data_IF_083679607011
#
_entry.id   IF_083679607011
#
_cell.length_a   1.000
_cell.length_b   1.000
_cell.length_c   1.000
_cell.angle_alpha   90.00
_cell.angle_beta   90.00
_cell.angle_gamma   90.00
#
_symmetry.space_group_name_H-M   'P 1'
#
loop_
_entity.id
_entity.type
_entity.pdbx_description
1 polymer ?
#
# COMPACT_ATOMS: atom_id res chain seq x y z
N UNK A 1 53.87 9.68 -46.31
CA UNK A 1 53.53 11.59 -46.36
C UNK A 1 53.66 11.45 -44.54
N UNK A 2 54.16 12.18 -44.17
CA UNK A 2 54.09 13.67 -43.68
C UNK A 2 53.07 14.23 -43.31
N UNK A 3 52.80 15.10 -41.87
CA UNK A 3 53.97 15.49 -41.24
C UNK A 3 53.11 16.81 -40.51
N UNK A 4 53.45 17.57 -39.41
CA UNK A 4 53.17 18.17 -38.51
C UNK A 4 52.52 18.56 -37.79
N UNK A 5 51.83 19.12 -36.84
CA UNK A 5 52.74 20.05 -35.63
C UNK A 5 51.87 20.31 -34.34
N UNK A 6 52.23 20.24 -33.09
CA UNK A 6 53.03 20.77 -31.98
C UNK A 6 53.06 22.42 -32.14
N UNK A 7 52.70 22.83 -30.65
CA UNK A 7 53.03 24.48 -30.12
C UNK A 7 51.72 25.16 -30.51
N UNK A 8 51.38 25.62 -28.93
CA UNK A 8 52.75 26.59 -27.97
C UNK A 8 51.78 26.93 -26.80
N UNK A 9 52.71 27.46 -25.89
CA UNK A 9 52.20 28.04 -24.81
C UNK A 9 52.27 29.32 -24.67
N UNK A 10 51.70 30.51 -23.77
CA UNK A 10 52.14 31.61 -22.46
C UNK A 10 50.94 32.08 -22.21
N UNK A 11 50.52 32.36 -20.67
CA UNK A 11 51.45 33.34 -19.66
C UNK A 11 51.09 34.53 -19.66
N UNK A 12 50.47 35.36 -18.72
CA UNK A 12 50.92 36.56 -18.04
C UNK A 12 49.35 36.71 -16.87
N UNK A 13 49.70 36.83 -15.32
CA UNK A 13 50.80 38.03 -14.79
C UNK A 13 50.28 39.19 -14.49
N UNK A 14 50.07 39.46 -13.09
CA UNK A 14 49.62 41.22 -12.80
C UNK A 14 48.38 40.36 -11.75
N UNK A 15 48.80 41.69 -10.69
CA UNK A 15 49.28 42.42 -9.85
C UNK A 15 48.54 42.96 -8.75
N UNK A 16 49.36 43.17 -7.44
CA UNK A 16 49.41 43.25 -6.27
C UNK A 16 48.08 44.34 -5.67
N UNK A 17 47.47 44.22 -4.30
CA UNK A 17 48.17 44.98 -3.55
C UNK A 17 46.82 44.82 -2.64
N UNK A 18 47.40 44.40 -0.91
CA UNK A 18 46.90 44.84 0.30
C UNK A 18 45.90 46.39 0.51
N UNK A 19 44.87 45.78 1.50
CA UNK A 19 45.04 47.07 2.62
C UNK A 19 44.38 45.94 3.95
N UNK A 20 44.61 46.16 4.98
CA UNK A 20 44.44 46.40 6.40
C UNK A 20 42.80 46.68 6.77
N UNK A 21 42.71 45.76 8.20
CA UNK A 21 41.37 45.91 9.23
C UNK A 21 41.42 46.68 10.41
N UNK A 22 40.16 47.07 10.84
CA UNK A 22 40.54 47.36 12.32
C UNK A 22 39.54 46.65 12.62
N UNK A 23 39.83 46.40 14.26
CA UNK A 23 39.31 46.23 15.78
C UNK A 23 37.88 46.84 16.04
N UNK A 24 37.02 46.43 16.68
CA UNK A 24 36.57 45.28 17.84
C UNK A 24 34.87 45.72 18.60
N UNK A 25 34.35 44.93 19.48
CA UNK A 25 34.50 44.77 20.94
C UNK A 25 33.69 43.68 21.18
N UNK A 26 33.71 42.51 22.31
CA UNK A 26 33.17 41.36 22.87
C UNK A 26 32.06 42.41 23.61
N UNK A 27 30.86 41.44 23.43
CA UNK A 27 29.60 41.34 24.82
C UNK A 27 29.46 40.44 25.01
N UNK A 28 28.94 39.86 26.58
CA UNK A 28 29.20 38.57 27.15
C UNK A 28 27.39 38.07 27.49
N UNK A 29 27.29 36.52 27.50
CA UNK A 29 26.17 35.99 27.93
C UNK A 29 24.71 36.02 27.66
N UNK A 30 24.17 35.01 27.94
CA UNK A 30 23.91 34.30 29.18
C UNK A 30 23.73 32.50 29.09
N UNK A 31 24.34 31.72 30.16
CA UNK A 31 23.98 30.46 30.16
C UNK A 31 21.90 29.90 29.73
N UNK A 32 21.90 29.88 28.85
CA UNK A 32 20.72 29.31 28.31
C UNK A 32 20.46 27.78 28.97
N UNK A 33 19.76 27.48 30.03
CA UNK A 33 19.63 25.97 30.33
C UNK A 33 19.59 24.60 29.48
N UNK A 34 19.78 23.79 29.55
CA UNK A 34 19.69 22.61 29.01
C UNK A 34 18.33 21.99 29.25
N UNK A 35 17.34 22.44 28.51
CA UNK A 35 16.14 21.99 28.34
C UNK A 35 16.41 20.41 28.17
N UNK A 36 15.63 19.39 28.96
CA UNK A 36 16.09 17.69 28.48
C UNK A 36 15.28 17.73 27.85
N UNK A 37 15.69 17.06 26.38
CA UNK A 37 15.15 16.71 25.10
C UNK A 37 14.21 15.32 26.04
N UNK A 38 12.87 15.92 25.82
CA UNK A 38 11.83 15.11 26.16
C UNK A 38 11.67 14.47 24.87
N UNK A 39 11.71 13.08 24.91
CA UNK A 39 11.59 12.64 23.98
C UNK A 39 10.17 12.61 23.97
N UNK A 40 9.40 13.06 22.98
CA UNK A 40 7.89 13.02 22.53
C UNK A 40 7.96 11.61 21.57
N UNK A 41 7.21 10.74 22.81
CA UNK A 41 6.85 9.28 22.32
C UNK A 41 5.42 9.73 21.05
N UNK A 42 5.92 9.95 19.81
CA UNK A 42 5.03 9.69 18.52
C UNK A 42 4.40 8.21 19.00
N UNK A 43 3.66 8.20 19.94
CA UNK A 43 2.54 7.07 19.31
C UNK A 43 1.86 7.74 18.05
N UNK A 44 2.56 7.21 17.18
CA UNK A 44 1.69 6.71 15.90
C UNK A 44 0.82 5.70 15.66
N UNK A 45 -0.33 6.12 15.10
CA UNK A 45 -0.98 4.84 15.07
C UNK A 45 -0.10 3.44 14.85
N UNK A 46 -0.35 2.51 15.27
CA UNK A 46 0.61 1.02 15.01
C UNK A 46 -0.90 0.66 13.78
N UNK A 47 -0.44 0.18 12.63
CA UNK A 47 -1.07 -0.10 11.64
C UNK A 47 -1.74 -1.38 12.11
N UNK A 48 -3.50 -0.71 12.59
CA UNK A 48 -4.38 -2.12 13.12
C UNK A 48 -4.97 -2.17 11.16
N UNK A 49 -4.23 -3.22 10.46
CA UNK A 49 -5.52 -3.51 9.64
C UNK A 49 -6.86 -3.66 9.47
N UNK A 50 -7.41 -2.42 8.89
CA UNK A 50 -8.71 -2.09 9.47
C UNK A 50 -9.26 -2.81 8.33
N UNK A 51 -10.48 -3.94 8.73
CA UNK A 51 -11.01 -4.76 7.59
C UNK A 51 -12.06 -3.71 7.24
N UNK A 52 -12.52 -3.23 5.65
CA UNK A 52 -13.49 -3.07 5.30
C UNK A 52 -14.48 -4.32 4.16
N UNK A 53 -16.01 -3.11 4.60
CA UNK A 53 -16.85 -4.30 3.92
C UNK A 53 -17.63 -3.24 2.28
N UNK A 54 -17.29 -4.29 1.71
CA UNK A 54 -18.93 -3.71 0.49
C UNK A 54 -20.33 -4.48 1.01
N UNK A 55 -21.18 -3.37 -0.10
CA UNK A 55 -22.35 -4.05 0.16
C UNK A 55 -23.29 -5.40 -0.35
N UNK A 56 -22.12 -5.49 -1.08
CA UNK A 56 -22.19 -6.90 -1.69
C UNK A 56 -21.87 -8.60 -0.45
N UNK A 57 -21.03 -7.94 0.04
CA UNK A 57 -20.81 -9.10 1.01
C UNK A 57 -19.21 -9.46 1.09
N UNK A 58 -18.73 -8.26 0.20
CA UNK A 58 -16.95 -9.00 -0.26
C UNK A 58 -16.48 -7.75 1.41
N UNK A 59 -14.79 -8.65 1.75
CA UNK A 59 -14.59 -7.55 2.57
C UNK A 59 -12.82 -7.37 2.11
N UNK A 60 -12.29 -6.23 2.84
CA UNK A 60 -10.88 -5.98 1.96
C UNK A 60 -10.41 -5.68 3.55
N UNK A 61 -8.90 -6.26 3.50
CA UNK A 61 -7.91 -5.89 4.69
C UNK A 61 -7.22 -5.86 3.81
N UNK A 62 -6.61 -3.56 4.68
CA UNK A 62 -5.45 -3.57 3.91
C UNK A 62 -3.74 -3.22 4.72
N UNK A 63 -2.91 -4.22 4.35
CA UNK A 63 -1.68 -3.68 4.99
C UNK A 63 -0.53 -3.70 3.82
N UNK A 64 0.16 -2.63 4.32
CA UNK A 64 1.87 -2.22 3.33
C UNK A 64 1.48 -2.29 2.06
N UNK A 65 -0.25 -1.40 1.96
CA UNK A 65 0.27 -1.05 0.61
C UNK A 65 -0.78 -1.90 -0.19
N UNK A 66 -1.23 -3.63 0.23
CA UNK A 66 -1.84 -4.61 -0.59
C UNK A 66 -3.22 -4.71 0.34
N UNK A 67 -4.04 -4.80 -0.31
CA UNK A 67 -5.70 -5.04 -0.07
C UNK A 67 -5.47 -6.77 -0.37
N UNK A 68 -5.80 -7.28 0.73
CA UNK A 68 -6.75 -8.85 0.60
C UNK A 68 -7.85 -8.98 0.45
N UNK A 69 -8.59 -9.57 0.10
CA UNK A 69 -10.03 -9.61 -0.33
C UNK A 69 -10.56 -10.76 -0.11
N UNK A 70 -11.95 -10.85 0.12
CA UNK A 70 -12.55 -11.92 0.54
C UNK A 70 -14.39 -11.66 0.43
N UNK A 71 -14.98 -13.08 0.98
CA UNK A 71 -15.98 -12.66 1.41
C UNK A 71 -16.55 -13.27 2.62
N UNK A 72 -17.63 -12.59 3.13
CA UNK A 72 -18.11 -12.39 4.13
C UNK A 72 -18.77 -13.86 4.71
N UNK A 73 -18.27 -14.01 6.06
CA UNK A 73 -19.37 -15.17 6.89
C UNK A 73 -20.86 -15.04 6.40
N UNK A 74 -21.82 -13.87 6.42
CA UNK A 74 -22.96 -13.92 5.91
C UNK A 74 -23.14 -15.02 4.32
N UNK A 75 -22.01 -14.39 3.60
CA UNK A 75 -21.61 -14.44 1.54
C UNK A 75 -21.91 -15.82 2.18
N UNK A 76 -20.70 -16.70 2.49
CA UNK A 76 -20.76 -17.93 2.20
C UNK A 76 -21.75 -18.95 2.87
N UNK A 77 -22.67 -18.72 4.43
CA UNK A 77 -23.75 -19.31 5.11
C UNK A 77 -24.80 -19.51 3.85
N UNK A 78 -24.77 -17.58 3.22
CA UNK A 78 -26.09 -18.17 2.25
C UNK A 78 -25.52 -18.92 0.61
N UNK A 79 -24.67 -19.19 0.54
CA UNK A 79 -24.03 -19.67 -0.85
C UNK A 79 -24.24 -21.08 -0.23
N UNK A 80 -23.47 -21.65 1.03
CA UNK A 80 -23.97 -22.71 1.55
C UNK A 80 -22.29 -23.64 0.93
N UNK A 81 -22.20 -25.10 0.89
CA UNK A 81 -21.07 -25.33 0.71
C UNK A 81 -20.01 -25.34 -1.01
N UNK A 82 -19.29 -24.80 -0.72
CA UNK A 82 -18.80 -23.61 -1.29
C UNK A 82 -17.64 -25.32 -2.35
N UNK A 83 -17.72 -25.62 -3.72
CA UNK A 83 -17.68 -26.66 -4.40
C UNK A 83 -17.02 -26.03 -5.57
N UNK A 84 -16.64 -24.62 -5.84
CA UNK A 84 -15.67 -24.61 -7.03
C UNK A 84 -15.37 -22.97 -6.76
N UNK A 85 -14.28 -21.98 -7.30
CA UNK A 85 -13.81 -20.73 -6.92
C UNK A 85 -13.35 -20.67 -8.68
N UNK A 86 -13.78 -19.88 -9.42
CA UNK A 86 -13.39 -18.66 -10.46
C UNK A 86 -12.59 -17.32 -9.87
N UNK A 87 -11.41 -17.69 -9.92
CA UNK A 87 -10.44 -16.44 -9.66
C UNK A 87 -9.67 -15.80 -10.95
N UNK A 88 -8.99 -14.80 -10.54
CA UNK A 88 -8.33 -14.30 -12.15
C UNK A 88 -6.90 -13.92 -12.57
N UNK A 89 -6.22 -14.35 -12.92
CA UNK A 89 -4.99 -14.27 -12.71
C UNK A 89 -4.09 -13.08 -12.61
N UNK A 90 -2.88 -13.52 -11.98
CA UNK A 90 -1.95 -12.62 -11.43
C UNK A 90 -1.50 -11.56 -12.23
N UNK A 91 -1.49 -10.71 -12.31
CA UNK A 91 -1.50 -9.38 -13.09
C UNK A 91 -2.75 -8.76 -14.06
N UNK A 92 -3.79 -9.34 -13.65
CA UNK A 92 -4.79 -8.78 -13.89
C UNK A 92 -5.62 -6.78 -13.15
N UNK A 93 -5.61 -6.16 -13.84
CA UNK A 93 -6.29 -5.22 -13.66
C UNK A 93 -7.74 -4.90 -13.54
N UNK A 94 -8.08 -4.60 -12.63
CA UNK A 94 -9.09 -4.42 -11.29
C UNK A 94 -10.36 -3.13 -12.11
N UNK A 95 -11.13 -2.34 -11.44
CA UNK A 95 -12.01 -1.46 -11.55
C UNK A 95 -12.85 -1.74 -10.65
N UNK A 96 -13.21 -1.00 -9.36
CA UNK A 96 -13.71 -0.55 -8.65
C UNK A 96 -15.41 -1.61 -9.25
N UNK A 97 -16.11 -1.95 -8.47
CA UNK A 97 -17.12 -2.76 -9.16
C UNK A 97 -17.07 -3.43 -10.18
N UNK A 98 -16.16 -4.22 -10.47
CA UNK A 98 -15.48 -4.45 -12.02
C UNK A 98 -15.38 -6.48 -11.25
N UNK A 99 -16.20 -7.55 -12.04
CA UNK A 99 -16.38 -8.71 -11.92
C UNK A 99 -14.65 -9.27 -12.07
N UNK A 100 -14.18 -9.98 -10.77
CA UNK A 100 -12.94 -10.40 -11.67
C UNK A 100 -13.36 -12.05 -10.55
N UNK A 101 -14.24 -12.36 -10.63
CA UNK A 101 -14.31 -13.97 -10.49
C UNK A 101 -15.66 -14.28 -10.10
N UNK A 102 -15.86 -15.77 -9.36
CA UNK A 102 -17.03 -16.31 -9.06
C UNK A 102 -17.27 -17.38 -8.24
N UNK A 103 -17.91 -17.48 -6.83
CA UNK A 103 -18.26 -18.92 -6.09
C UNK A 103 -19.40 -19.48 -6.50
N UNK A 104 -18.91 -20.72 -6.51
CA UNK A 104 -20.51 -21.95 -7.30
C UNK A 104 -20.25 -22.48 -5.66
N UNK A 105 -21.38 -22.98 -5.40
CA UNK A 105 -22.10 -24.27 -4.54
C UNK A 105 -22.76 -25.11 -5.09
N UNK A 106 -22.73 -25.80 -4.44
CA UNK A 106 -24.59 -27.06 -4.99
C UNK A 106 -25.83 -26.05 -5.11
N UNK A 107 -26.12 -25.17 -4.12
CA UNK A 107 -27.47 -24.66 -4.06
C UNK A 107 -27.38 -23.17 -5.32
N UNK A 108 -26.16 -22.73 -5.01
CA UNK A 108 -26.36 -21.32 -5.38
C UNK A 108 -24.94 -20.92 -6.72
N UNK A 109 -25.05 -19.59 -7.51
CA UNK A 109 -23.92 -18.92 -7.80
C UNK A 109 -23.58 -17.78 -7.26
N UNK A 110 -22.50 -16.83 -7.14
CA UNK A 110 -22.66 -15.65 -6.68
C UNK A 110 -20.99 -14.87 -7.28
N UNK A 111 -21.60 -14.15 -8.70
CA UNK A 111 -20.33 -13.19 -8.77
C UNK A 111 -19.72 -12.36 -7.85
N UNK A 112 -18.18 -12.13 -8.52
CA UNK A 112 -17.38 -11.22 -7.47
C UNK A 112 -16.90 -10.07 -7.81
N UNK A 113 -17.07 -9.05 -7.17
CA UNK A 113 -16.63 -7.56 -7.87
C UNK A 113 -15.75 -7.20 -6.75
N UNK A 114 -14.88 -6.56 -7.77
CA UNK A 114 -13.91 -5.95 -6.55
C UNK A 114 -14.02 -4.79 -6.38
N UNK A 115 -13.24 -4.49 -4.61
CA UNK A 115 -13.36 -3.53 -3.64
C UNK A 115 -12.97 -2.06 -4.02
N UNK A 116 -11.97 -2.44 -4.78
CA UNK A 116 -11.36 -1.48 -5.47
C UNK A 116 -10.18 -1.62 -6.98
N UNK A 117 -9.87 -0.81 -7.00
CA UNK A 117 -9.27 0.02 -8.54
C UNK A 117 -7.81 -0.34 -8.17
N UNK A 118 -7.40 -1.79 -9.22
CA UNK A 118 -5.96 -2.19 -8.75
C UNK A 118 -5.35 -2.82 -9.78
N UNK A 119 -4.20 -3.45 -9.43
CA UNK A 119 -3.80 -5.05 -10.16
C UNK A 119 -3.55 -6.15 -9.19
N UNK A 120 -4.10 -7.46 -9.68
CA UNK A 120 -3.83 -8.65 -8.29
C UNK A 120 -2.64 -9.33 -8.69
N UNK A 121 -2.22 -9.13 -7.21
CA UNK A 121 -0.69 -9.55 -7.02
C UNK A 121 -0.21 -10.80 -6.51
N UNK A 122 -1.77 -11.55 -5.94
CA UNK A 122 -1.59 -12.81 -5.67
C UNK A 122 -3.17 -13.67 -5.27
N UNK A 123 -3.54 -14.96 -5.75
CA UNK A 123 -4.43 -15.51 -5.87
C UNK A 123 -4.03 -16.48 -4.94
N UNK A 124 -5.45 -17.08 -4.50
CA UNK A 124 -5.49 -17.63 -2.89
C UNK A 124 -5.38 -19.55 -3.79
N UNK A 125 -4.17 -19.73 -4.37
CA UNK A 125 -4.34 -21.42 -4.98
C UNK A 125 -4.72 -22.30 -4.12
N UNK A 126 -5.48 -22.30 -2.53
CA UNK A 126 -5.71 -23.31 -1.90
C UNK A 126 -7.06 -23.87 -2.00
N UNK A 127 -7.43 -22.73 -2.44
CA UNK A 127 -8.91 -22.83 -3.22
C UNK A 127 -8.92 -23.96 -4.66
N UNK A 128 -8.10 -24.05 -5.03
CA UNK A 128 -8.39 -24.88 -6.27
C UNK A 128 -8.56 -26.42 -5.61
N UNK A 129 -7.62 -27.05 -4.44
CA UNK A 129 -7.67 -28.06 -4.20
C UNK A 129 -8.86 -28.36 -2.91
N UNK A 130 -9.29 -27.05 -2.16
CA UNK A 130 -9.98 -27.36 -0.94
C UNK A 130 -10.85 -25.66 -0.97
N UNK A 131 -11.64 -25.72 -1.93
CA UNK A 131 -12.77 -24.64 -2.15
C UNK A 131 -14.05 -24.45 -0.46
N UNK A 132 -13.68 -25.31 0.37
CA UNK A 132 -14.37 -25.52 1.52
C UNK A 132 -13.58 -24.57 2.76
N UNK A 133 -12.55 -24.19 2.07
CA UNK A 133 -11.91 -22.93 2.93
C UNK A 133 -12.70 -21.69 2.97
N UNK A 134 -13.16 -21.90 2.50
CA UNK A 134 -14.09 -20.38 2.32
C UNK A 134 -15.40 -20.17 3.38
N UNK A 135 -15.78 -21.63 2.99
CA UNK A 135 -16.92 -21.58 4.27
C UNK A 135 -16.09 -21.73 5.92
N UNK A 136 -14.79 -21.79 5.98
CA UNK A 136 -14.47 -22.72 7.27
C UNK A 136 -13.35 -21.29 7.90
N UNK A 137 -12.68 -20.61 7.22
CA UNK A 137 -12.30 -19.91 7.51
C UNK A 137 -12.09 -18.37 6.03
N UNK A 138 -13.67 -18.22 6.25
CA UNK A 138 -13.61 -16.76 5.46
C UNK A 138 -12.85 -15.75 5.66
N UNK A 139 -11.89 -15.23 6.67
CA UNK A 139 -12.03 -14.12 6.84
C UNK A 139 -10.18 -14.19 7.20
N UNK A 140 -9.53 -15.59 7.37
CA UNK A 140 -7.82 -15.78 7.47
C UNK A 140 -7.87 -16.54 5.88
N UNK A 141 -7.57 -18.30 5.92
CA UNK A 141 -7.51 -18.85 5.13
C UNK A 141 -8.01 -19.13 3.66
N UNK A 142 -9.47 -18.52 4.02
CA UNK A 142 -10.23 -18.48 3.13
C UNK A 142 -10.39 -16.97 2.51
N UNK A 143 -9.45 -16.19 2.51
CA UNK A 143 -9.54 -15.09 1.31
C UNK A 143 -9.41 -16.05 -0.24
N UNK A 144 -9.89 -14.39 -1.30
CA UNK A 144 -9.67 -14.80 -2.72
C UNK A 144 -8.67 -14.44 -3.10
N UNK A 145 -8.03 -12.58 -3.29
CA UNK A 145 -7.38 -12.60 -4.30
C UNK A 145 -6.16 -11.31 -3.03
N UNK A 146 -4.82 -11.25 -3.42
CA UNK A 146 -4.30 -9.52 -3.12
C UNK A 146 -4.48 -8.77 -4.39
N UNK A 147 -4.36 -7.50 -4.18
CA UNK A 147 -4.40 -6.83 -4.71
C UNK A 147 -3.51 -5.40 -4.70
N UNK A 148 -2.84 -4.77 -4.98
CA UNK A 148 -2.59 -3.29 -5.27
C UNK A 148 -3.97 -2.44 -5.81
N UNK A 149 -3.90 -1.20 -4.42
CA UNK A 149 -4.98 -0.39 -4.89
C UNK A 149 -4.19 1.07 -4.90
N UNK A 150 -4.74 1.68 -5.97
CA UNK A 150 -3.97 2.91 -6.53
C UNK A 150 -4.83 4.30 -5.58
N UNK A 151 -5.54 4.23 -5.52
CA UNK A 151 -6.75 5.38 -5.06
C UNK A 151 -6.99 4.76 -3.76
N UNK A 152 -6.67 5.25 -2.19
CA UNK A 152 -7.14 4.93 -1.32
C UNK A 152 -8.54 6.02 -0.78
N UNK A 153 -8.65 6.85 -1.41
CA UNK A 153 -10.11 7.43 -1.23
C UNK A 153 -11.04 6.15 -1.59
N UNK A 154 -11.35 5.36 -2.28
CA UNK A 154 -11.72 4.53 -2.19
C UNK A 154 -12.42 3.25 -1.30
N UNK A 155 -11.09 3.07 -0.87
CA UNK A 155 -11.20 2.86 1.12
C UNK A 155 -12.18 4.02 1.94
N UNK A 156 -12.02 4.69 1.93
CA UNK A 156 -13.12 5.52 2.91
C UNK A 156 -14.66 5.80 2.04
N UNK A 157 -15.21 4.91 0.95
CA UNK A 157 -16.27 4.84 0.44
C UNK A 157 -16.68 3.51 1.13
N UNK A 158 -16.09 2.84 1.68
CA UNK A 158 -16.37 0.91 2.26
C UNK A 158 -16.96 1.18 3.68
N UNK A 159 -17.61 0.38 3.70
CA UNK A 159 -18.50 0.19 5.31
C UNK A 159 -17.20 -0.57 6.64
N UNK A 160 -17.68 0.00 7.47
CA UNK A 160 -16.55 -0.26 8.75
C UNK A 160 -18.13 -2.11 8.81
N UNK A 161 -16.58 -2.57 10.02
CA UNK A 161 -17.16 -3.79 10.08
C UNK A 161 -18.45 -3.50 11.16
N UNK A 162 -18.36 -1.91 12.27
CA UNK A 162 -19.34 -2.04 13.05
C UNK A 162 -20.84 -1.74 12.06
N UNK A 163 -20.59 -1.09 10.72
CA UNK A 163 -21.27 -0.80 9.80
C UNK A 163 -22.33 -1.42 9.09
N UNK A 164 -21.27 -2.76 8.85
CA UNK A 164 -21.75 -3.84 8.34
C UNK A 164 -22.63 -4.99 9.30
N UNK A 165 -22.50 -4.83 10.20
CA UNK A 165 -23.13 -5.81 11.36
C UNK A 165 -24.18 -5.29 11.76
N UNK A 166 -25.11 -4.09 10.98
CA UNK A 166 -25.84 -3.60 11.82
C UNK A 166 -27.23 -3.57 11.49
#
# INVERSE_FOLDING_TARGET
>A
MALRAVRSVRAAVGGLRAISAPSAPCSPRPWGLRAGAVRELRTGPALLSVRKFTEKHEWVTTENGVGTVGISNFAQEALGDVVYCSLPEVGTKLNKQEEFGALESVKASSELYSPLSGEVTEINKALAENPGLVNKSCYEDGWLIKMTFSNPSELDELMSEEAYEK
#
